data_IF_020875246262
#
_entry.id   IF_020875246262
#
_cell.length_a   1.000
_cell.length_b   1.000
_cell.length_c   1.000
_cell.angle_alpha   90.00
_cell.angle_beta   90.00
_cell.angle_gamma   90.00
#
_symmetry.space_group_name_H-M   'P 1'
#
loop_
_entity.id
_entity.type
_entity.pdbx_description
1 polymer ?
#
# COMPACT_ATOMS: atom_id res chain seq x y z
N UNK A 1 -21.60 1.07 -6.71
CA UNK A 1 -20.85 2.45 -6.14
C UNK A 1 -20.99 2.83 -8.07
N UNK A 2 -20.84 4.18 -7.45
CA UNK A 2 -20.47 5.03 -8.47
C UNK A 2 -18.74 4.71 -9.22
N UNK A 3 -18.62 5.61 -10.92
CA UNK A 3 -17.31 5.63 -10.86
C UNK A 3 -16.45 5.82 -10.47
N UNK A 4 -16.32 7.03 -9.98
CA UNK A 4 -16.00 7.83 -9.04
C UNK A 4 -15.36 7.53 -8.31
N UNK A 5 -17.00 6.89 -7.43
CA UNK A 5 -16.25 6.06 -5.73
C UNK A 5 -15.78 5.60 -5.48
N UNK A 6 -15.53 4.43 -6.82
CA UNK A 6 -14.90 2.91 -7.10
C UNK A 6 -13.44 3.27 -6.97
N UNK A 7 -13.19 4.35 -7.95
CA UNK A 7 -11.49 4.90 -8.44
C UNK A 7 -10.95 5.25 -7.13
N UNK A 8 -11.94 6.13 -6.24
CA UNK A 8 -11.16 6.79 -4.91
C UNK A 8 -10.98 5.57 -3.89
N UNK A 9 -11.27 4.85 -3.91
CA UNK A 9 -11.12 3.10 -3.01
C UNK A 9 -10.56 2.34 -3.67
N UNK A 10 -10.08 2.70 -4.97
CA UNK A 10 -8.95 2.00 -5.54
C UNK A 10 -7.62 3.07 -5.47
N UNK A 11 -7.78 4.22 -5.43
CA UNK A 11 -6.77 4.62 -4.94
C UNK A 11 -6.32 4.74 -3.22
N UNK A 12 -7.31 4.46 -2.33
CA UNK A 12 -7.24 4.63 -0.74
C UNK A 12 -6.12 3.06 -0.32
N UNK A 13 -7.18 2.09 -0.96
CA UNK A 13 -6.25 0.56 -1.24
C UNK A 13 -5.00 0.54 -1.72
N UNK A 14 -4.61 1.52 -2.59
CA UNK A 14 -3.06 1.56 -3.24
C UNK A 14 -2.45 1.82 -2.41
N UNK A 15 -2.69 2.95 -1.51
CA UNK A 15 -1.92 3.65 -0.58
C UNK A 15 -2.06 2.87 0.63
N UNK A 16 -3.11 2.31 0.88
CA UNK A 16 -2.85 1.21 2.17
C UNK A 16 -1.73 0.30 2.13
N UNK A 17 -1.59 -0.34 0.84
CA UNK A 17 -0.73 -1.44 0.23
C UNK A 17 0.64 -1.20 0.57
N UNK A 18 1.07 0.20 -0.23
CA UNK A 18 2.42 0.75 0.50
C UNK A 18 2.58 0.91 1.36
N UNK A 19 1.45 1.66 2.26
CA UNK A 19 1.77 1.91 3.59
C UNK A 19 2.44 0.17 4.02
N UNK A 20 1.67 -0.78 3.79
CA UNK A 20 1.47 -2.07 4.82
C UNK A 20 3.11 -2.90 4.11
N UNK A 21 3.57 -2.42 2.97
CA UNK A 21 4.98 -2.69 2.32
C UNK A 21 6.03 -1.86 3.19
N UNK A 22 5.79 -0.48 3.61
CA UNK A 22 7.08 -0.17 4.35
C UNK A 22 7.09 -0.64 5.74
N UNK A 23 5.68 -0.32 6.33
CA UNK A 23 5.42 -0.90 7.45
C UNK A 23 5.96 -2.46 7.80
N UNK A 24 6.01 -3.83 6.79
CA UNK A 24 6.80 -4.83 6.74
C UNK A 24 8.88 -4.59 6.54
N UNK A 25 8.73 -3.90 5.42
CA UNK A 25 10.13 -3.18 5.58
C UNK A 25 11.16 -3.28 6.70
N UNK A 26 9.88 -2.35 7.52
CA UNK A 26 10.75 -1.90 8.77
C UNK A 26 10.55 -2.82 9.94
N UNK A 27 9.73 -4.12 9.36
CA UNK A 27 9.94 -5.15 10.51
C UNK A 27 11.47 -6.39 9.85
N UNK A 28 11.16 -6.00 8.79
CA UNK A 28 12.37 -6.94 8.34
C UNK A 28 13.33 -6.39 8.84
N UNK A 29 13.91 -4.85 8.70
CA UNK A 29 15.24 -4.62 9.22
C UNK A 29 15.32 -4.88 11.13
N UNK A 30 13.94 -4.49 11.24
CA UNK A 30 14.15 -4.75 12.87
C UNK A 30 14.49 -6.30 13.53
N UNK A 31 13.93 -7.26 13.04
CA UNK A 31 14.13 -8.70 13.03
C UNK A 31 16.08 -8.94 12.69
N UNK A 32 16.44 -8.32 11.63
CA UNK A 32 17.85 -8.08 11.51
C UNK A 32 18.55 -7.70 12.45
N UNK A 33 18.20 -6.61 12.79
CA UNK A 33 19.10 -5.81 14.03
C UNK A 33 19.28 -6.88 15.48
N UNK A 34 17.89 -7.58 15.58
CA UNK A 34 18.13 -8.16 16.63
C UNK A 34 18.81 -9.66 16.39
N UNK A 35 18.91 -10.40 15.48
CA UNK A 35 19.84 -11.23 15.23
C UNK A 35 21.28 -10.62 15.41
N UNK A 36 21.83 -9.47 14.87
CA UNK A 36 22.69 -8.89 15.23
C UNK A 36 23.16 -9.02 16.62
N UNK A 37 22.42 -8.61 17.29
CA UNK A 37 22.28 -8.30 18.82
C UNK A 37 22.29 -9.20 19.82
N UNK A 38 21.38 -9.98 19.06
CA UNK A 38 21.92 -11.72 18.86
C UNK A 38 22.92 -12.54 18.96
N UNK A 39 23.56 -12.33 18.26
CA UNK A 39 25.62 -12.69 17.68
C UNK A 39 25.82 -12.33 18.72
N UNK A 40 25.96 -11.69 19.90
CA UNK A 40 26.82 -10.41 21.15
C UNK A 40 25.79 -11.74 22.27
N UNK A 41 24.64 -11.17 22.15
CA UNK A 41 24.00 -12.35 23.24
C UNK A 41 24.08 -13.88 23.67
N UNK A 42 24.19 -14.75 21.87
CA UNK A 42 24.45 -15.72 22.38
C UNK A 42 22.80 -16.41 22.78
N UNK A 43 21.84 -16.36 23.16
CA UNK A 43 20.62 -17.00 22.86
C UNK A 43 20.55 -17.92 22.35
N UNK A 44 20.73 -19.38 22.71
CA UNK A 44 19.89 -20.04 21.09
C UNK A 44 18.29 -19.72 21.01
N UNK A 45 17.58 -19.80 21.97
CA UNK A 45 15.95 -19.48 21.32
C UNK A 45 15.95 -18.63 20.34
N UNK A 46 16.57 -17.22 20.18
CA UNK A 46 16.66 -16.20 19.60
C UNK A 46 17.37 -16.86 17.81
N UNK A 47 18.69 -17.16 18.52
CA UNK A 47 19.45 -18.13 17.40
C UNK A 47 18.68 -18.94 16.51
N UNK A 48 17.66 -19.73 16.66
CA UNK A 48 16.42 -20.42 16.30
C UNK A 48 15.42 -19.82 15.91
N UNK A 49 14.74 -19.42 16.23
CA UNK A 49 13.32 -18.30 15.86
C UNK A 49 13.47 -16.98 14.88
N UNK A 50 14.43 -16.29 15.16
CA UNK A 50 14.60 -15.23 14.79
C UNK A 50 14.99 -15.29 12.81
N UNK A 51 15.63 -16.09 12.43
CA UNK A 51 15.76 -16.33 11.34
C UNK A 51 14.72 -16.77 10.44
N UNK A 52 14.02 -17.21 11.27
CA UNK A 52 12.61 -18.16 10.10
C UNK A 52 11.71 -16.72 10.22
N UNK A 53 11.37 -16.21 11.33
CA UNK A 53 10.46 -15.01 11.54
C UNK A 53 10.88 -13.65 10.52
N UNK A 54 12.41 -13.85 10.07
CA UNK A 54 13.01 -12.83 9.02
C UNK A 54 12.40 -13.50 7.90
N UNK A 55 12.39 -14.43 7.39
CA UNK A 55 12.02 -15.70 5.97
C UNK A 55 10.94 -15.58 5.94
N UNK A 56 9.86 -15.55 6.83
CA UNK A 56 8.59 -15.28 6.88
C UNK A 56 7.70 -13.99 7.03
N UNK A 57 8.70 -12.87 6.99
CA UNK A 57 8.18 -11.14 6.86
C UNK A 57 9.00 -10.82 5.34
N UNK A 58 9.73 -11.56 5.46
CA UNK A 58 10.16 -11.10 3.77
C UNK A 58 9.46 -11.87 3.03
N UNK A 59 8.98 -13.08 3.33
CA UNK A 59 8.21 -13.83 2.28
C UNK A 59 6.63 -12.68 1.69
N UNK A 60 6.37 -12.66 3.06
CA UNK A 60 5.13 -11.42 3.23
C UNK A 60 4.92 -9.76 2.41
N UNK A 61 6.41 -9.18 2.35
CA UNK A 61 7.26 -7.95 1.81
C UNK A 61 7.16 -8.40 0.74
N UNK A 62 7.57 -9.61 -0.33
CA UNK A 62 7.29 -10.10 -1.59
C UNK A 62 5.84 -9.93 -2.14
N UNK A 63 4.85 -10.93 -1.35
CA UNK A 63 3.81 -10.99 -1.79
C UNK A 63 2.78 -9.26 -1.59
N UNK A 64 3.20 -8.61 -1.10
CA UNK A 64 2.81 -7.15 -0.48
C UNK A 64 2.99 -6.44 -1.91
N UNK A 65 4.43 -6.62 -2.22
CA UNK A 65 5.24 -5.74 -3.43
C UNK A 65 4.24 -6.25 -4.57
N UNK A 66 3.91 -7.78 -4.39
CA UNK A 66 3.54 -8.35 -6.08
C UNK A 66 1.96 -8.00 -6.10
N UNK A 67 1.29 -7.78 -5.16
CA UNK A 67 -0.04 -7.49 -4.76
C UNK A 67 -0.56 -6.07 -5.25
N UNK A 68 0.31 -5.52 -5.01
CA UNK A 68 0.88 -3.61 -4.54
C UNK A 68 0.27 -3.57 -6.34
N UNK A 69 1.71 -3.98 -7.28
CA UNK A 69 2.08 -3.56 -8.70
C UNK A 69 0.72 -4.27 -9.29
N UNK A 70 0.10 -5.17 -9.04
CA UNK A 70 -0.85 -6.06 -10.30
C UNK A 70 -2.55 -5.21 -9.26
N UNK A 71 -2.40 -4.79 -8.15
CA UNK A 71 -3.48 -3.87 -7.95
C UNK A 71 -3.47 -2.09 -8.77
N UNK A 72 -2.46 -1.89 -8.66
CA UNK A 72 -2.02 -0.45 -9.28
C UNK A 72 -2.30 -0.90 -11.02
N UNK A 73 -1.88 -1.51 -11.62
CA UNK A 73 -2.04 -2.25 -12.82
C UNK A 73 -3.53 -2.21 -13.04
N UNK A 74 -4.13 -2.91 -12.17
CA UNK A 74 -5.87 -3.10 -12.21
C UNK A 74 -6.80 -1.72 -11.97
N UNK A 75 -5.49 -0.46 -11.29
CA UNK A 75 -6.36 0.60 -10.96
C UNK A 75 -6.36 1.50 -12.13
N UNK A 76 -5.11 1.16 -13.18
CA UNK A 76 -4.58 2.36 -14.25
C UNK A 76 -5.85 1.77 -14.91
N UNK A 77 -5.92 0.18 -15.26
CA UNK A 77 -6.82 -0.16 -16.66
C UNK A 77 -8.18 0.62 -16.18
N UNK A 78 -8.95 0.47 -14.60
CA UNK A 78 -10.09 1.50 -14.18
C UNK A 78 -9.83 2.43 -14.77
N UNK A 79 -8.79 3.16 -14.44
CA UNK A 79 -8.98 4.80 -14.43
C UNK A 79 -9.20 5.25 -16.12
N UNK A 80 -8.32 4.58 -16.91
CA UNK A 80 -8.65 4.53 -18.48
C UNK A 80 -9.42 4.21 -19.10
N UNK A 81 -10.32 3.10 -18.72
CA UNK A 81 -11.40 2.58 -19.46
C UNK A 81 -12.47 3.50 -18.80
N UNK A 82 -12.78 4.39 -17.62
CA UNK A 82 -13.88 4.74 -17.24
C UNK A 82 -13.72 6.31 -17.66
N UNK A 83 -12.88 6.70 -18.35
CA UNK A 83 -12.77 8.77 -18.74
C UNK A 83 -12.58 9.09 -16.96
N UNK A 84 -11.56 8.22 -15.73
CA UNK A 84 -12.15 9.02 -14.92
C UNK A 84 -11.65 10.17 -14.27
N UNK A 85 -10.36 11.39 -15.12
CA UNK A 85 -9.77 12.30 -15.23
C UNK A 85 -10.93 13.43 -15.65
N UNK A 86 -11.97 12.69 -16.96
CA UNK A 86 -12.82 13.66 -17.54
C UNK A 86 -13.56 13.88 -16.57
N UNK A 87 -14.15 12.74 -16.01
CA UNK A 87 -15.51 12.62 -14.48
C UNK A 87 -15.01 13.29 -13.49
N UNK A 88 -14.02 13.55 -13.00
CA UNK A 88 -13.39 14.60 -11.97
C UNK A 88 -13.31 16.00 -12.51
N UNK A 89 -13.00 16.20 -13.58
CA UNK A 89 -12.88 17.39 -14.14
C UNK A 89 -14.26 18.09 -14.54
N UNK A 90 -15.53 17.49 -14.93
CA UNK A 90 -17.09 17.40 -14.99
C UNK A 90 -17.12 17.64 -13.42
N UNK A 91 -17.09 16.96 -12.55
CA UNK A 91 -17.74 17.32 -10.85
C UNK A 91 -17.08 18.77 -10.49
N UNK A 92 -16.04 18.57 -10.66
CA UNK A 92 -15.10 20.21 -10.59
C UNK A 92 -15.81 21.16 -11.11
N UNK A 93 -15.58 21.75 -12.21
CA UNK A 93 -16.76 22.39 -13.06
C UNK A 93 -18.32 22.98 -12.37
N UNK A 94 -18.82 21.48 -12.28
CA UNK A 94 -20.06 21.25 -11.48
C UNK A 94 -20.57 22.29 -10.07
N UNK A 95 -19.41 21.99 -9.47
CA UNK A 95 -19.41 22.09 -7.74
C UNK A 95 -18.95 23.40 -8.02
N UNK A 96 -18.15 24.22 -8.60
CA UNK A 96 -17.50 25.76 -9.11
C UNK A 96 -18.52 26.53 -9.94
N UNK A 97 -19.35 26.08 -10.42
CA UNK A 97 -20.58 26.51 -10.91
C UNK A 97 -21.98 27.06 -9.88
N UNK A 98 -22.18 25.64 -8.83
CA UNK A 98 -22.86 25.79 -7.96
C UNK A 98 -22.41 26.49 -6.82
N UNK A 99 -21.40 26.19 -6.76
CA UNK A 99 -20.50 27.28 -5.65
C UNK A 99 -20.53 28.69 -5.64
N UNK A 100 -20.33 29.50 -7.06
CA UNK A 100 -20.54 30.26 -7.36
C UNK A 100 -22.01 31.78 -7.07
N UNK A 101 -23.12 30.44 -7.19
CA UNK A 101 -24.65 31.16 -7.34
C UNK A 101 -25.03 31.18 -5.87
N UNK A 102 -24.03 31.67 -4.72
CA UNK A 102 -24.42 31.11 -3.27
C UNK A 102 -23.81 32.53 -2.63
N UNK A 103 -23.19 33.38 -3.18
CA UNK A 103 -22.61 35.43 -3.04
C UNK A 103 -23.64 36.11 -3.22
#
# INVERSE_FOLDING_TARGET
>A
MDKLKKFELMEKITNELEDLKNSQTAIVQKIGKIEIDNFDLGNKTLERILPEMHQNVADNLDKIAEILISFEEAKDVYGKKNNIEGLKEQEAIREAMEGGAKN
#
